data_IF_195823232228
#
_entry.id   IF_195823232228
#
_cell.length_a   1.000
_cell.length_b   1.000
_cell.length_c   1.000
_cell.angle_alpha   90.00
_cell.angle_beta   90.00
_cell.angle_gamma   90.00
#
_symmetry.space_group_name_H-M   'P 1'
#
loop_
_entity.id
_entity.type
_entity.pdbx_description
1 polymer ?
#
# COMPACT_ATOMS: atom_id res chain seq x y z
N UNK A 1 -5.02 14.84 -0.23
CA UNK A 1 -5.29 15.53 -1.52
C UNK A 1 -6.57 16.23 -0.52
N UNK A 2 -7.17 17.36 -1.56
CA UNK A 2 -8.23 17.88 -1.65
C UNK A 2 -9.72 17.01 -1.68
N UNK A 3 -9.25 16.06 -2.86
CA UNK A 3 -10.59 15.29 -3.14
C UNK A 3 -9.45 14.29 -3.54
N UNK A 4 -10.46 12.32 -3.43
CA UNK A 4 -9.60 10.96 -3.95
C UNK A 4 -10.80 10.47 -4.06
N UNK A 5 -10.73 9.91 -5.06
CA UNK A 5 -11.96 9.38 -6.26
C UNK A 5 -11.49 7.59 -5.95
N UNK A 6 -11.70 6.58 -5.29
CA UNK A 6 -11.23 5.11 -5.61
C UNK A 6 -12.07 5.02 -6.98
N UNK A 7 -10.94 3.90 -7.43
CA UNK A 7 -11.56 3.46 -8.90
C UNK A 7 -12.52 2.28 -8.21
N UNK A 8 -12.32 1.25 -7.95
CA UNK A 8 -13.04 0.15 -7.51
C UNK A 8 -13.81 0.61 -6.20
N UNK A 9 -15.00 -0.07 -5.73
CA UNK A 9 -15.41 0.43 -4.71
C UNK A 9 -16.49 -0.11 -4.27
N UNK A 10 -16.49 -1.63 -3.34
CA UNK A 10 -16.90 -2.65 -2.72
C UNK A 10 -18.04 -1.76 -1.99
N UNK A 11 -19.26 -2.62 -1.83
CA UNK A 11 -20.56 -2.70 -1.38
C UNK A 11 -20.23 -2.70 -0.12
N UNK A 12 -21.57 -2.36 0.54
CA UNK A 12 -21.14 -1.91 2.36
C UNK A 12 -21.37 -3.85 2.64
N UNK A 13 -21.74 -4.87 2.34
CA UNK A 13 -21.74 -6.24 2.73
C UNK A 13 -20.33 -6.52 2.35
N UNK A 14 -19.30 -6.04 1.59
CA UNK A 14 -18.22 -6.94 1.02
C UNK A 14 -17.33 -7.45 2.00
N UNK A 15 -16.67 -7.92 1.98
CA UNK A 15 -15.92 -8.77 2.82
C UNK A 15 -14.72 -9.57 2.08
N UNK A 16 -13.38 -9.07 2.28
CA UNK A 16 -12.25 -9.81 1.21
C UNK A 16 -12.31 -11.00 2.04
N UNK A 17 -12.24 -11.09 3.11
CA UNK A 17 -12.00 -12.58 4.06
C UNK A 17 -12.93 -13.44 3.48
N UNK A 18 -12.62 -14.46 3.03
CA UNK A 18 -13.72 -15.75 3.15
C UNK A 18 -13.12 -16.90 3.86
N UNK A 19 -14.39 -17.23 4.78
CA UNK A 19 -14.29 -18.60 5.55
C UNK A 19 -14.76 -19.63 4.85
N UNK A 20 -13.92 -20.75 4.43
CA UNK A 20 -14.14 -21.68 4.10
C UNK A 20 -14.83 -22.72 5.13
N UNK A 21 -15.63 -23.61 4.30
CA UNK A 21 -16.13 -24.44 5.08
C UNK A 21 -15.41 -25.59 6.30
N UNK A 22 -14.15 -25.47 6.01
CA UNK A 22 -13.02 -25.84 6.65
C UNK A 22 -12.51 -24.95 8.11
N UNK A 23 -13.38 -23.68 7.84
CA UNK A 23 -12.83 -23.03 8.80
C UNK A 23 -11.66 -22.24 8.59
N UNK A 24 -11.22 -22.51 6.80
CA UNK A 24 -9.68 -21.84 6.53
C UNK A 24 -10.60 -20.22 6.07
N UNK A 25 -9.93 -19.35 6.65
CA UNK A 25 -10.09 -17.89 5.91
C UNK A 25 -9.15 -17.78 4.92
N UNK A 26 -9.30 -17.42 3.85
CA UNK A 26 -8.80 -16.68 2.38
C UNK A 26 -8.69 -15.46 2.76
N UNK A 27 -7.91 -14.17 1.85
CA UNK A 27 -7.73 -13.20 1.80
C UNK A 27 -8.29 -13.47 -0.45
N UNK A 28 -9.38 -13.26 -0.51
CA UNK A 28 -9.49 -13.55 -1.91
C UNK A 28 -9.85 -12.28 -2.36
N UNK A 29 -9.86 -11.58 -3.30
CA UNK A 29 -9.93 -10.10 -3.74
C UNK A 29 -9.35 -9.70 -5.15
N UNK A 30 -10.70 -9.94 -6.05
CA UNK A 30 -10.57 -8.58 -7.14
C UNK A 30 -12.10 -8.27 -7.39
N UNK A 31 -12.29 -7.04 -6.85
CA UNK A 31 -13.51 -6.26 -6.85
C UNK A 31 -13.10 -5.14 -8.11
N UNK A 32 -14.12 -5.18 -9.40
CA UNK A 32 -13.99 -4.48 -10.65
C UNK A 32 -14.21 -3.26 -10.39
N UNK A 33 -14.07 -2.54 -11.26
CA UNK A 33 -13.95 -0.54 -11.13
C UNK A 33 -15.38 -0.94 -12.39
N UNK A 34 -15.68 0.43 -12.74
CA UNK A 34 -16.58 0.50 -13.21
C UNK A 34 -16.36 -0.07 -15.06
N UNK A 35 -15.21 -0.38 -15.27
CA UNK A 35 -14.93 -0.65 -16.57
C UNK A 35 -15.40 -2.36 -16.80
N UNK A 36 -15.61 -3.17 -15.15
CA UNK A 36 -15.39 -4.61 -14.84
C UNK A 36 -13.97 -5.32 -14.88
N UNK A 37 -13.02 -4.44 -14.50
CA UNK A 37 -11.94 -4.97 -14.23
C UNK A 37 -10.90 -4.35 -12.95
N UNK A 38 -10.17 -4.96 -12.52
CA UNK A 38 -9.39 -3.85 -11.22
C UNK A 38 -8.34 -2.96 -11.63
N UNK A 39 -7.82 -2.22 -10.82
CA UNK A 39 -7.26 -1.16 -11.40
C UNK A 39 -5.95 -1.16 -11.64
N UNK A 40 -5.21 -2.55 -11.00
CA UNK A 40 -3.91 -3.25 -11.05
C UNK A 40 -3.75 -3.82 -11.89
N UNK A 41 -4.75 -4.54 -12.81
CA UNK A 41 -4.25 -5.38 -14.56
C UNK A 41 -3.67 -4.11 -14.77
N UNK A 42 -2.52 -4.14 -15.52
CA UNK A 42 -1.55 -2.84 -16.08
C UNK A 42 -2.16 -3.57 -17.90
N UNK A 43 -2.69 -2.32 -18.57
CA UNK A 43 -2.31 -2.52 -20.00
C UNK A 43 -0.55 -2.42 -20.63
N UNK A 44 -0.33 -3.41 -21.19
CA UNK A 44 1.22 -3.47 -21.55
C UNK A 44 1.61 -2.54 -22.71
N UNK A 45 0.34 -1.99 -23.56
CA UNK A 45 0.44 -0.53 -23.86
C UNK A 45 0.88 0.95 -23.41
N UNK A 46 0.72 0.73 -21.92
CA UNK A 46 0.96 2.17 -20.69
C UNK A 46 -0.35 2.42 -20.11
N UNK A 47 -0.32 3.18 -19.76
CA UNK A 47 -1.69 4.30 -18.66
C UNK A 47 -2.31 5.32 -19.91
N UNK A 48 -2.57 5.20 -20.99
CA UNK A 48 -2.68 6.74 -21.77
C UNK A 48 -4.64 6.26 -22.04
N UNK A 49 -5.27 7.26 -22.18
CA UNK A 49 -6.23 7.22 -22.29
C UNK A 49 -7.13 6.20 -22.85
N UNK A 50 -6.01 5.92 -23.55
CA UNK A 50 -6.64 4.60 -24.99
C UNK A 50 -6.42 3.03 -24.61
N UNK A 51 -5.50 3.00 -23.14
CA UNK A 51 -5.38 2.26 -22.68
C UNK A 51 -5.65 1.87 -21.62
N UNK A 52 -6.94 3.13 -21.16
CA UNK A 52 -8.29 2.53 -19.78
C UNK A 52 -8.18 1.04 -20.11
N UNK A 53 -8.72 0.58 -18.63
CA UNK A 53 -8.79 -1.03 -18.30
C UNK A 53 -10.21 -1.45 -18.99
N UNK A 54 -10.24 -2.59 -19.25
CA UNK A 54 -11.04 -3.23 -20.32
C UNK A 54 -11.05 -4.42 -20.38
N UNK A 55 -12.68 -5.22 -20.14
CA UNK A 55 -12.89 -6.82 -20.23
C UNK A 55 -11.69 -7.16 -21.51
N UNK A 56 -10.84 -6.32 -22.48
CA UNK A 56 -9.96 -6.63 -23.58
C UNK A 56 -8.61 -6.54 -23.34
N UNK A 57 -8.20 -6.50 -21.95
CA UNK A 57 -7.33 -6.00 -21.77
C UNK A 57 -5.89 -7.64 -21.97
N UNK A 58 -5.31 -7.56 -22.36
CA UNK A 58 -4.38 -8.90 -22.72
C UNK A 58 -3.77 -9.56 -21.40
N UNK A 59 -3.64 -8.79 -19.96
CA UNK A 59 -3.38 -8.80 -18.93
C UNK A 59 -4.41 -10.01 -18.24
N UNK A 60 -5.59 -9.93 -18.56
CA UNK A 60 -6.72 -10.35 -18.16
C UNK A 60 -7.03 -11.63 -18.98
N UNK A 61 -7.21 -12.81 -18.41
CA UNK A 61 -7.28 -14.02 -19.40
C UNK A 61 -8.12 -14.44 -18.36
N UNK A 62 -9.64 -14.54 -19.01
CA UNK A 62 -10.81 -15.24 -18.31
C UNK A 62 -11.10 -16.66 -18.39
N UNK A 63 -10.59 -16.70 -19.60
CA UNK A 63 -10.71 -18.24 -20.06
C UNK A 63 -9.85 -19.50 -19.10
N UNK A 64 -8.89 -18.70 -18.66
CA UNK A 64 -7.49 -19.19 -17.81
C UNK A 64 -8.16 -19.28 -16.38
N UNK A 65 -8.52 -18.29 -16.01
CA UNK A 65 -8.65 -17.73 -15.16
C UNK A 65 -7.47 -17.26 -14.39
N UNK A 66 -6.76 -16.29 -15.28
CA UNK A 66 -5.43 -15.85 -14.95
C UNK A 66 -5.03 -14.46 -15.08
N UNK A 67 -4.74 -13.29 -14.20
CA UNK A 67 -4.50 -12.24 -14.36
C UNK A 67 -3.31 -11.89 -14.02
N UNK A 68 -2.08 -10.67 -14.71
CA UNK A 68 -1.14 -10.09 -14.47
C UNK A 68 -1.62 -8.78 -13.94
N UNK A 69 -0.93 -8.41 -12.62
CA UNK A 69 -1.47 -7.60 -11.38
C UNK A 69 0.02 -6.85 -11.39
N UNK A 70 -0.22 -5.57 -11.24
CA UNK A 70 1.40 -4.73 -11.47
C UNK A 70 1.59 -4.18 -9.85
N UNK A 71 2.44 -4.64 -9.10
CA UNK A 71 2.78 -4.60 -7.59
C UNK A 71 3.67 -3.03 -7.47
N UNK A 72 3.00 -2.74 -6.34
CA UNK A 72 3.95 -1.34 -5.44
C UNK A 72 5.24 -1.63 -5.50
N UNK A 73 6.36 -0.75 -5.39
CA UNK A 73 7.19 -1.23 -4.42
C UNK A 73 7.14 -0.53 -3.39
N UNK A 74 8.76 -0.97 -2.40
CA UNK A 74 8.89 -0.25 -0.83
C UNK A 74 10.27 -0.87 -0.72
N UNK A 75 10.56 -0.32 0.93
CA UNK A 75 11.37 -0.66 1.67
C UNK A 75 11.38 -1.44 2.41
N UNK A 76 12.32 -2.88 2.79
CA UNK A 76 12.54 -3.37 4.56
C UNK A 76 13.44 -3.36 4.83
N UNK A 77 14.16 -3.19 5.66
CA UNK A 77 15.10 -3.03 6.43
C UNK A 77 16.37 -2.73 5.70
N UNK A 78 16.16 -1.12 5.20
CA UNK A 78 17.32 -0.74 4.05
C UNK A 78 17.29 -1.26 3.16
N UNK A 79 16.68 -2.77 1.69
CA UNK A 79 16.58 -3.31 0.89
C UNK A 79 15.56 -2.62 -0.21
N UNK A 80 15.50 -2.15 -0.86
CA UNK A 80 14.49 -1.83 -1.82
C UNK A 80 13.79 -3.23 -2.40
N UNK A 81 12.51 -2.75 -3.66
CA UNK A 81 11.97 -3.74 -3.94
C UNK A 81 11.47 -4.78 -3.37
N UNK A 82 10.68 -4.04 -2.21
CA UNK A 82 9.96 -4.86 -1.31
C UNK A 82 8.42 -5.10 -1.77
N UNK A 83 8.01 -5.83 -2.56
CA UNK A 83 6.60 -5.78 -3.91
C UNK A 83 5.39 -6.07 -2.88
N UNK A 84 4.81 -5.35 -3.20
CA UNK A 84 3.35 -5.68 -2.76
C UNK A 84 2.13 -5.49 -3.01
N UNK A 85 1.13 -5.50 -2.38
CA UNK A 85 -0.33 -5.09 -3.68
C UNK A 85 -1.05 -4.69 -2.41
N UNK A 86 -1.85 -3.37 -2.70
CA UNK A 86 -3.18 -2.82 -1.47
C UNK A 86 -3.94 -3.66 -2.34
N UNK A 87 -5.50 -4.69 -1.67
CA UNK A 87 -6.06 -5.24 -2.41
C UNK A 87 -7.13 -4.46 -1.55
N UNK A 88 -7.86 -4.50 -0.64
CA UNK A 88 -8.90 -3.75 -0.19
C UNK A 88 -8.01 -2.28 1.35
N UNK A 89 -8.71 -1.33 1.51
CA UNK A 89 -8.55 -0.27 2.36
C UNK A 89 -10.11 0.47 2.94
N UNK A 90 -10.14 0.44 4.30
CA UNK A 90 -10.97 1.53 4.70
C UNK A 90 -10.94 2.74 4.27
N UNK A 91 -10.10 3.10 3.78
CA UNK A 91 -9.94 4.40 4.09
C UNK A 91 -10.24 4.77 2.32
N UNK A 92 -11.03 5.83 1.90
CA UNK A 92 -10.68 6.22 0.07
C UNK A 92 -9.15 6.62 -0.09
N UNK A 93 -8.76 7.33 0.36
CA UNK A 93 -7.00 7.99 0.23
C UNK A 93 -6.39 6.85 -0.16
N UNK A 94 -5.70 6.02 0.67
CA UNK A 94 -4.82 4.45 -0.23
C UNK A 94 -5.95 4.24 -1.38
N UNK A 95 -7.20 3.82 -1.02
CA UNK A 95 -7.63 3.27 -1.96
C UNK A 95 -7.65 3.93 -3.67
N UNK A 96 -7.61 5.52 -3.60
CA UNK A 96 -6.95 5.87 -4.69
C UNK A 96 -5.46 5.80 -5.16
N UNK A 97 -4.61 6.45 -3.61
CA UNK A 97 -3.33 6.55 -4.47
C UNK A 97 -2.61 4.81 -4.54
N UNK A 98 -2.73 3.67 -4.14
CA UNK A 98 -2.11 2.43 -4.19
C UNK A 98 -3.10 1.93 -5.16
N UNK A 99 -3.91 2.18 -5.91
CA UNK A 99 -5.23 1.45 -6.81
C UNK A 99 -5.75 0.00 -6.29
N UNK A 100 -6.09 0.33 -4.69
CA UNK A 100 -6.89 -0.64 -3.98
C UNK A 100 -8.46 -0.17 -4.09
N UNK A 101 -9.22 -1.40 -3.83
CA UNK A 101 -10.35 -1.78 -3.82
C UNK A 101 -10.61 -0.47 -2.58
N UNK A 102 -11.47 0.65 -2.38
CA UNK A 102 -12.33 0.60 -1.32
C UNK A 102 -13.34 0.10 -0.40
N UNK A 103 -13.26 -0.40 0.51
CA UNK A 103 -14.45 -1.21 1.69
C UNK A 103 -14.47 -0.44 2.47
N UNK A 104 -15.22 0.46 2.90
CA UNK A 104 -15.93 0.63 3.76
C UNK A 104 -16.09 0.09 5.43
N UNK A 105 -16.71 -1.14 5.16
CA UNK A 105 -16.88 -1.99 6.26
C UNK A 105 -15.39 -2.38 6.78
N UNK A 106 -14.32 -2.16 6.01
CA UNK A 106 -12.99 -2.80 7.21
C UNK A 106 -13.16 -2.24 8.05
N UNK A 107 -13.53 -0.14 8.53
CA UNK A 107 -13.23 0.38 9.40
C UNK A 107 -13.52 -0.14 10.61
N UNK A 108 -14.60 -1.52 10.60
CA UNK A 108 -15.30 -1.92 11.42
C UNK A 108 -14.84 -3.03 12.37
N UNK A 109 -13.26 -3.46 12.20
CA UNK A 109 -12.53 -4.35 12.48
C UNK A 109 -12.28 -3.66 13.83
N UNK A 110 -12.61 -4.73 14.94
CA UNK A 110 -12.27 -4.25 16.43
C UNK A 110 -10.53 -4.33 16.63
N UNK A 111 -10.34 -3.04 17.11
CA UNK A 111 -8.88 -2.55 18.04
C UNK A 111 -7.81 -1.97 16.96
N UNK A 112 -7.80 -1.09 15.94
CA UNK A 112 -6.94 -0.22 15.72
C UNK A 112 -5.48 0.31 16.37
N UNK A 113 -4.16 0.23 16.07
CA UNK A 113 -2.98 0.33 16.70
C UNK A 113 -2.53 -0.15 17.87
N UNK A 114 -2.87 -1.40 18.30
CA UNK A 114 -2.58 -2.53 19.59
C UNK A 114 -1.88 -3.86 18.91
N UNK A 115 -0.60 -3.30 18.49
CA UNK A 115 0.50 -4.31 17.77
C UNK A 115 1.53 -4.89 19.25
N UNK A 116 1.54 -5.83 19.43
CA UNK A 116 1.27 -6.75 18.90
C UNK A 116 -0.25 -7.85 19.68
N UNK A 117 -0.86 -7.13 20.36
CA UNK A 117 -1.97 -7.28 21.15
C UNK A 117 -3.40 -7.50 19.73
N UNK A 118 -2.89 -7.28 18.39
CA UNK A 118 -4.23 -7.05 17.99
C UNK A 118 -3.48 -7.42 16.55
N UNK A 119 -4.30 -7.84 15.43
CA UNK A 119 -3.23 -8.47 13.84
C UNK A 119 -3.57 -7.24 13.22
N UNK A 120 -3.48 -6.21 13.64
CA UNK A 120 -2.79 -4.69 12.52
C UNK A 120 -1.45 -4.76 12.90
N UNK A 121 -0.98 -4.63 11.77
CA UNK A 121 0.61 -4.09 11.98
C UNK A 121 0.76 -2.59 11.50
N UNK A 122 1.56 -2.08 12.56
CA UNK A 122 1.82 -0.75 11.94
C UNK A 122 2.61 -0.23 10.85
N UNK A 123 2.62 0.19 9.86
CA UNK A 123 3.46 0.76 8.88
C UNK A 123 3.31 2.36 8.60
N UNK A 124 4.73 2.92 8.01
CA UNK A 124 4.77 4.40 7.85
C UNK A 124 4.94 4.95 6.68
N UNK A 125 3.50 5.60 6.11
CA UNK A 125 3.85 6.21 4.72
C UNK A 125 3.63 7.36 5.05
N UNK A 126 4.81 8.55 4.43
CA UNK A 126 5.24 9.81 4.68
C UNK A 126 3.98 10.62 3.10
N UNK A 127 3.92 11.84 4.34
CA UNK A 127 2.60 12.62 3.14
C UNK A 127 3.80 13.52 2.13
N UNK A 128 4.85 13.85 2.75
CA UNK A 128 5.34 15.43 1.80
C UNK A 128 6.92 14.36 1.81
N UNK A 129 6.72 13.02 1.17
CA UNK A 129 8.71 12.90 1.02
C UNK A 129 9.10 13.48 -0.05
N UNK A 130 10.18 13.23 -0.98
CA UNK A 130 10.94 13.34 -2.36
C UNK A 130 10.09 13.24 -3.53
N UNK A 131 9.94 14.00 -4.23
CA UNK A 131 9.60 14.14 -5.67
C UNK A 131 10.23 13.92 -6.57
N UNK A 132 11.11 13.87 -6.62
CA UNK A 132 12.53 14.14 -7.64
C UNK A 132 13.31 13.03 -7.39
N UNK A 133 13.83 12.23 -8.19
CA UNK A 133 14.92 11.18 -7.81
C UNK A 133 16.50 11.95 -8.38
N UNK A 134 17.11 12.22 -7.23
CA UNK A 134 18.47 12.71 -7.25
C UNK A 134 19.78 11.90 -7.02
N UNK A 135 19.16 11.03 -6.37
CA UNK A 135 20.68 10.23 -6.00
C UNK A 135 20.42 8.67 -5.91
N UNK A 136 19.33 8.37 -7.00
CA UNK A 136 19.59 7.07 -7.30
C UNK A 136 18.16 5.78 -6.42
N UNK A 137 18.28 6.88 -5.86
CA UNK A 137 17.31 5.94 -4.53
C UNK A 137 15.20 6.29 -4.77
N UNK A 138 15.17 6.95 -5.92
CA UNK A 138 14.04 7.12 -6.41
C UNK A 138 12.88 8.17 -5.59
N UNK A 139 11.31 8.11 -5.28
CA UNK A 139 10.80 9.01 -4.91
C UNK A 139 10.50 8.38 -3.91
N UNK A 140 9.20 9.03 -2.86
CA UNK A 140 8.57 8.45 -2.07
C UNK A 140 7.63 9.67 -1.60
N UNK A 141 6.72 9.32 -1.16
CA UNK A 141 5.49 9.69 -0.23
C UNK A 141 4.18 10.36 -1.05
N UNK A 142 3.30 10.19 -0.25
CA UNK A 142 1.65 10.34 -0.68
C UNK A 142 1.94 11.72 -1.93
N UNK A 143 2.86 12.15 -1.53
CA UNK A 143 3.19 13.81 -2.61
C UNK A 143 3.50 13.37 -3.99
N UNK A 144 4.45 12.27 -3.86
CA UNK A 144 5.17 11.95 -5.16
C UNK A 144 3.41 11.38 -6.11
N UNK A 145 2.55 10.71 -5.27
CA UNK A 145 2.17 9.62 -6.12
C UNK A 145 0.95 10.45 -6.46
N UNK A 146 0.32 11.14 -5.71
CA UNK A 146 -0.75 12.27 -5.74
C UNK A 146 -0.14 13.28 -7.12
N UNK A 147 1.24 13.89 -7.27
CA UNK A 147 1.49 14.36 -8.84
C UNK A 147 2.07 13.80 -9.73
N UNK A 148 1.90 12.55 -9.98
CA UNK A 148 2.19 11.47 -10.78
C UNK A 148 0.95 11.62 -11.34
N UNK A 149 0.72 11.88 -12.78
CA UNK A 149 0.22 11.80 -14.00
C UNK A 149 -0.09 10.53 -14.22
N UNK A 150 -1.73 9.66 -14.18
CA UNK A 150 -2.05 8.27 -14.17
C UNK A 150 -1.24 7.83 -13.55
N UNK A 151 -0.94 7.59 -12.09
CA UNK A 151 -0.02 7.04 -11.38
C UNK A 151 0.99 6.41 -12.08
N UNK A 152 2.02 6.86 -12.74
CA UNK A 152 3.13 6.25 -13.27
C UNK A 152 3.73 5.67 -11.99
N UNK A 153 3.76 6.69 -10.75
CA UNK A 153 4.45 6.52 -9.79
C UNK A 153 3.64 6.30 -8.28
N UNK A 154 3.97 5.16 -7.85
CA UNK A 154 3.47 4.64 -6.45
C UNK A 154 4.32 5.57 -5.08
N UNK A 155 3.22 5.61 -4.42
CA UNK A 155 3.96 5.76 -2.98
C UNK A 155 4.92 4.54 -2.84
N UNK A 156 6.02 4.82 -2.40
CA UNK A 156 7.04 4.05 -1.99
C UNK A 156 6.97 3.85 -0.80
N UNK A 157 6.64 2.55 0.07
CA UNK A 157 6.60 2.80 1.68
C UNK A 157 7.38 1.86 2.30
N UNK A 158 7.90 2.14 3.83
CA UNK A 158 8.49 1.29 4.34
C UNK A 158 7.83 0.72 5.00
N UNK A 159 8.44 -0.86 5.54
CA UNK A 159 7.70 -1.84 6.16
C UNK A 159 8.16 -2.38 7.23
N UNK A 160 7.83 -2.78 8.53
CA UNK A 160 8.64 -2.93 9.62
C UNK A 160 8.79 -4.62 9.81
N UNK A 161 7.86 -5.27 9.30
CA UNK A 161 8.14 -6.88 9.36
C UNK A 161 7.71 -7.13 8.24
N UNK A 162 8.57 -8.42 7.82
CA UNK A 162 8.52 -9.31 6.92
C UNK A 162 7.18 -10.52 6.85
N UNK A 163 7.41 -10.90 5.70
CA UNK A 163 6.40 -12.36 6.05
C UNK A 163 6.96 -13.51 6.40
N UNK A 164 8.28 -13.77 6.80
CA UNK A 164 9.51 -14.72 7.65
C UNK A 164 8.98 -14.40 8.84
N UNK A 165 8.64 -13.26 9.46
CA UNK A 165 8.14 -12.64 11.17
C UNK A 165 6.97 -13.30 11.55
N UNK A 166 7.18 -14.14 12.24
CA UNK A 166 5.63 -14.80 13.13
C UNK A 166 4.67 -13.96 13.27
N UNK A 167 4.86 -12.64 13.68
CA UNK A 167 4.07 -11.58 13.74
C UNK A 167 3.11 -11.35 12.57
N UNK A 168 3.90 -11.36 11.12
CA UNK A 168 2.91 -10.74 10.25
C UNK A 168 1.39 -11.02 10.10
N UNK A 169 0.97 -10.24 9.82
CA UNK A 169 -0.49 -10.52 9.14
C UNK A 169 -0.04 -9.36 8.30
N UNK A 170 -1.27 -9.29 6.92
CA UNK A 170 -1.07 -8.92 5.77
C UNK A 170 -1.81 -7.05 5.86
N UNK A 171 -2.83 -7.38 7.27
CA UNK A 171 -3.56 -6.13 7.81
C UNK A 171 -2.73 -5.25 8.45
N UNK A 172 -2.36 -3.85 8.00
CA UNK A 172 -1.48 -2.68 8.36
C UNK A 172 -2.30 -1.40 8.25
N UNK A 173 -1.95 -0.83 9.96
CA UNK A 173 -2.65 0.29 10.29
C UNK A 173 -1.77 1.64 9.63
N UNK A 174 -1.98 2.31 9.11
CA UNK A 174 -1.34 3.81 8.93
C UNK A 174 -0.81 4.86 9.78
N UNK A 175 0.25 4.83 9.84
CA UNK A 175 1.08 5.73 10.95
C UNK A 175 1.47 7.31 9.56
N UNK A 176 0.95 7.84 9.09
CA UNK A 176 1.38 8.66 8.46
C UNK A 176 2.52 9.80 8.91
N UNK A 177 3.40 9.82 8.83
CA UNK A 177 4.77 10.85 8.92
C UNK A 177 4.89 12.14 7.63
N UNK A 178 5.58 13.11 8.27
CA UNK A 178 5.63 13.92 7.29
C UNK A 178 6.79 14.53 7.62
N UNK A 179 7.67 15.41 7.01
CA UNK A 179 9.19 16.27 6.94
C UNK A 179 8.96 17.49 7.67
N UNK A 180 9.51 18.06 8.70
CA UNK A 180 9.43 18.96 8.82
C UNK A 180 10.71 20.14 7.65
N UNK A 181 11.63 19.53 7.46
CA UNK A 181 12.52 20.25 6.20
C UNK A 181 11.84 20.52 5.09
N UNK A 182 12.92 21.29 4.32
CA UNK A 182 12.81 21.16 2.90
C UNK A 182 13.30 20.06 1.82
N UNK A 183 12.15 20.21 1.04
CA UNK A 183 12.76 18.56 0.18
C UNK A 183 13.99 18.30 -0.44
N UNK A 184 15.13 19.34 -0.70
CA UNK A 184 16.70 19.07 -0.77
C UNK A 184 17.16 18.15 0.61
N UNK A 185 17.02 18.15 1.74
CA UNK A 185 17.15 18.05 2.58
C UNK A 185 16.22 16.11 3.31
N UNK A 186 15.60 15.93 2.54
CA UNK A 186 14.38 14.66 2.74
C UNK A 186 15.27 13.35 2.47
N UNK A 187 15.72 12.38 3.48
CA UNK A 187 16.38 11.14 2.96
C UNK A 187 14.81 10.27 2.22
N UNK A 188 15.44 9.66 1.42
CA UNK A 188 14.13 8.69 1.40
C UNK A 188 14.32 7.40 2.75
N UNK A 189 13.27 7.47 2.97
CA UNK A 189 13.20 6.36 4.16
C UNK A 189 12.94 4.93 3.66
N UNK A 190 14.09 4.36 4.83
CA UNK A 190 14.50 2.67 4.53
C UNK A 190 13.99 1.74 5.30
N UNK A 191 14.00 2.48 6.26
CA UNK A 191 13.79 1.01 7.26
C UNK A 191 13.11 1.97 8.81
N UNK A 192 12.73 1.38 9.45
CA UNK A 192 11.93 1.63 10.67
C UNK A 192 13.13 2.24 11.72
N UNK A 193 14.35 2.25 11.71
CA UNK A 193 14.96 2.42 12.97
C UNK A 193 15.55 3.91 12.01
N UNK A 194 15.29 4.22 10.82
CA UNK A 194 16.12 5.52 10.46
C UNK A 194 14.42 6.22 10.69
N UNK A 195 12.77 5.72 10.57
CA UNK A 195 12.21 7.15 10.66
C UNK A 195 12.32 6.82 12.22
N UNK A 196 12.66 6.34 13.19
CA UNK A 196 12.48 6.18 14.61
C UNK A 196 13.55 7.48 15.06
N UNK A 197 14.80 7.78 14.28
CA UNK A 197 15.71 8.64 14.66
C UNK A 197 15.13 9.39 14.39
N UNK A 198 14.52 9.92 12.91
CA UNK A 198 14.28 11.58 12.16
C UNK A 198 13.13 11.46 12.87
N UNK A 199 12.02 10.67 13.87
CA UNK A 199 10.97 11.10 14.80
C UNK A 199 11.67 11.55 16.15
N UNK A 200 12.70 11.16 16.72
CA UNK A 200 12.84 11.42 17.78
C UNK A 200 14.17 12.65 18.02
N UNK A 201 14.62 13.18 16.69
CA UNK A 201 14.77 14.51 16.27
C UNK A 201 14.30 15.56 15.30
N UNK A 202 13.08 15.08 15.52
CA UNK A 202 11.83 16.17 15.12
C UNK A 202 12.03 16.51 13.44
N UNK A 203 13.12 15.96 12.73
CA UNK A 203 12.97 16.15 11.25
C UNK A 203 12.08 15.34 10.41
N UNK A 204 11.28 14.36 11.66
CA UNK A 204 9.94 13.53 11.06
C UNK A 204 8.83 13.87 12.13
N UNK A 205 7.56 14.34 11.61
CA UNK A 205 6.99 14.48 12.67
C UNK A 205 5.28 13.28 12.26
N UNK A 206 4.66 13.12 13.07
CA UNK A 206 3.65 12.29 12.49
C UNK A 206 2.72 13.15 12.15
N UNK A 207 2.09 13.09 10.66
CA UNK A 207 1.24 13.95 10.02
C UNK A 207 -0.06 14.58 11.05
N UNK A 208 0.07 16.16 10.31
CA UNK A 208 -0.88 16.65 11.53
C UNK A 208 -2.31 16.02 11.19
N UNK A 209 -2.37 15.38 10.16
CA UNK A 209 -4.44 14.86 9.75
C UNK A 209 -4.30 13.98 10.23
N UNK A 210 -3.48 12.71 10.94
CA UNK A 210 -4.10 11.89 11.46
C UNK A 210 -5.06 11.66 12.37
N UNK A 211 -5.76 10.86 12.67
CA UNK A 211 -7.20 11.30 13.24
C UNK A 211 -6.84 10.82 14.74
N UNK A 212 -6.05 10.34 15.35
CA UNK A 212 -5.36 9.87 16.66
C UNK A 212 -4.68 10.47 17.05
N UNK A 213 -4.52 12.04 17.83
CA UNK A 213 -3.56 12.58 17.72
C UNK A 213 -2.57 12.14 19.01
N UNK A 214 -3.03 11.16 19.77
CA UNK A 214 -2.41 10.38 20.94
C UNK A 214 -1.66 9.41 20.39
N UNK A 215 -0.31 9.17 20.01
CA UNK A 215 0.07 7.89 20.21
C UNK A 215 -0.86 6.75 21.36
N UNK A 216 -0.96 6.02 20.33
CA UNK A 216 -1.04 4.55 20.80
C UNK A 216 0.18 3.96 20.85
N UNK A 217 0.10 3.21 22.13
CA UNK A 217 1.13 2.23 22.51
C UNK A 217 1.23 0.78 21.56
N UNK A 218 2.42 1.49 20.87
CA UNK A 218 2.67 0.00 19.71
C UNK A 218 4.29 0.10 19.71
N UNK A 219 4.68 -1.42 19.20
CA UNK A 219 5.97 -1.49 19.37
C UNK A 219 6.74 -0.97 18.27
N UNK A 220 6.22 -0.16 17.48
CA UNK A 220 7.91 0.68 16.74
C UNK A 220 7.73 1.61 16.89
N UNK A 221 7.19 2.35 17.12
CA UNK A 221 7.46 4.05 17.93
C UNK A 221 6.30 4.52 19.13
N UNK A 222 6.94 5.34 20.13
CA UNK A 222 6.02 5.75 20.79
C UNK A 222 5.51 7.13 20.60
N UNK A 223 6.13 7.76 19.61
CA UNK A 223 5.96 8.74 18.68
C UNK A 223 5.38 9.01 17.79
N UNK A 224 5.02 7.71 16.68
CA UNK A 224 4.18 7.78 15.66
C UNK A 224 2.35 7.72 16.37
N UNK A 225 1.73 8.23 15.27
CA UNK A 225 0.12 8.57 15.86
C UNK A 225 -0.86 7.72 14.55
N UNK A 226 -1.66 7.20 14.90
CA UNK A 226 -2.48 5.97 13.65
C UNK A 226 -3.40 7.19 13.28
N UNK A 227 -3.45 6.95 11.75
CA UNK A 227 -4.70 7.58 10.58
C UNK A 227 -5.94 7.39 10.67
N UNK A 228 -6.55 5.61 11.78
CA UNK A 228 -7.65 4.86 11.58
C UNK A 228 -7.51 4.30 9.91
N UNK A 229 -6.66 4.60 9.11
CA UNK A 229 -7.14 3.65 7.84
C UNK A 229 -6.42 2.51 8.36
N UNK A 230 -7.40 1.29 8.25
CA UNK A 230 -6.91 -0.19 7.81
C UNK A 230 -6.82 -0.73 6.29
N UNK A 231 -5.60 -0.94 6.20
CA UNK A 231 -5.31 -1.32 4.53
C UNK A 231 -4.74 -2.71 4.75
N UNK A 232 -5.54 -3.65 3.53
CA UNK A 232 -5.47 -5.56 3.81
C UNK A 232 -4.07 -5.33 2.35
N UNK A 233 -2.56 -4.73 2.87
CA UNK A 233 -1.58 -4.98 1.83
C UNK A 233 -0.85 -6.26 2.02
N UNK A 234 -0.91 -7.51 1.35
CA UNK A 234 -0.08 -8.81 1.41
C UNK A 234 1.22 -8.35 0.87
N UNK A 235 2.42 -8.64 1.35
CA UNK A 235 3.24 -8.41 0.51
C UNK A 235 3.81 -10.17 -0.03
N UNK A 236 4.25 -9.32 -1.30
CA UNK A 236 4.23 -10.75 -2.52
C UNK A 236 5.74 -11.48 -2.50
N UNK A 237 6.97 -10.19 -2.34
CA UNK A 237 8.17 -10.50 -2.90
C UNK A 237 9.46 -9.65 -2.57
N UNK A 238 10.51 -10.10 -2.11
CA UNK A 238 11.44 -9.09 -2.11
C UNK A 238 13.00 -9.51 -2.68
N UNK A 239 12.80 -9.45 -4.19
CA UNK A 239 14.03 -9.82 -4.90
C UNK A 239 15.72 -8.83 -4.80
N UNK A 240 16.82 -9.76 -4.97
CA UNK A 240 17.76 -9.00 -4.35
C UNK A 240 18.37 -7.96 -5.20
N UNK A 241 17.40 -7.81 -6.28
CA UNK A 241 17.90 -7.17 -7.65
C UNK A 241 16.09 -6.90 -7.88
N UNK A 242 16.50 -5.43 -9.27
CA UNK A 242 15.17 -5.03 -9.93
C UNK A 242 15.31 -5.95 -10.89
N UNK A 243 13.60 -6.19 -10.34
CA UNK A 243 13.18 -6.90 -11.48
C UNK A 243 11.67 -5.66 -11.90
N UNK A 244 12.29 -4.72 -11.67
CA UNK A 244 10.60 -3.94 -12.59
C UNK A 244 10.81 -4.01 -14.13
N UNK A 245 9.25 -3.92 -14.73
CA UNK A 245 9.11 -4.20 -16.15
C UNK A 245 9.53 -5.65 -16.50
N UNK A 246 9.17 -6.71 -15.33
CA UNK A 246 9.38 -7.99 -15.65
C UNK A 246 8.12 -8.51 -15.38
N UNK A 247 7.53 -9.64 -15.75
CA UNK A 247 6.34 -10.43 -15.36
C UNK A 247 6.93 -12.44 -14.76
N UNK A 248 6.34 -12.26 -13.48
CA UNK A 248 7.18 -13.52 -12.85
C UNK A 248 5.92 -14.28 -12.84
N UNK A 249 5.89 -15.52 -12.95
CA UNK A 249 4.78 -16.64 -13.12
C UNK A 249 4.08 -16.80 -13.93
N UNK A 250 3.41 -18.32 -14.37
CA UNK A 250 2.39 -18.72 -15.36
C UNK A 250 1.00 -18.89 -14.58
N UNK A 251 0.29 -18.94 -15.70
CA UNK A 251 -1.33 -18.90 -15.73
C UNK A 251 -1.42 -20.97 -14.87
N UNK A 252 -1.70 -21.08 -13.44
CA UNK A 252 -2.05 -22.48 -13.37
C UNK A 252 -2.40 -23.28 -13.88
N UNK A 253 -4.01 -23.42 -14.54
CA UNK A 253 -4.86 -23.70 -15.58
C UNK A 253 -4.59 -24.31 -16.84
N UNK A 254 -3.07 -24.53 -17.11
CA UNK A 254 -2.99 -25.33 -18.64
C UNK A 254 -3.25 -26.69 -18.54
#
# INVERSE_FOLDING_TARGET
PAEVNPGAIADGAWSSYVVLPSGVVINAQLVANSTGIHDRIPHPDGNGPAQEDDLNNPNLAIDQASVVMQLLDGWHNGSPYYFHIVTDTSDPGPATIELGVFAPRLANLPTFGLFPGGSMLPFSPTANGRTTDTDGFGVQGLNSASLSDRQVQDPTNTFPIDPNDERYAPMWDAHITEFTVPESERPILRSFDQINQLLADGTLIPFRGNANPSPLANSLSDLLTATGAIINCPVITQPGASVIGTQIGSPRNN
#
